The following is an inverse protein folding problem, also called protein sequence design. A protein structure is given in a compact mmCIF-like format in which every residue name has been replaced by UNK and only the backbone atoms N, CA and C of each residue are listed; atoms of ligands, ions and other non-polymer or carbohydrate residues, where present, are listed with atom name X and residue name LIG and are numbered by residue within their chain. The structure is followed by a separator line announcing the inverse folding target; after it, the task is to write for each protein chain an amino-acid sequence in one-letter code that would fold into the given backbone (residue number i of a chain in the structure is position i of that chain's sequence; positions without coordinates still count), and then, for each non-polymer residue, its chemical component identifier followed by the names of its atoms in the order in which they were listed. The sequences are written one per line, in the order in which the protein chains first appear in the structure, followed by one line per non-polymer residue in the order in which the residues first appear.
data_IF_471576503450
#
_entry.id   IF_471576503450
#
_cell.length_a   1.000
_cell.length_b   1.000
_cell.length_c   1.000
_cell.angle_alpha   90.00
_cell.angle_beta   90.00
_cell.angle_gamma   90.00
#
_symmetry.space_group_name_H-M   'P 1'
#
loop_
_entity.id
_entity.type
_entity.pdbx_description
1 polymer ?
#
# COMPACT_ATOMS: atom_id res chain seq x y z
N UNK A 1 -15.55 44.13 6.69
CA UNK A 1 -16.67 43.66 6.57
C UNK A 1 -17.36 44.07 4.63
N UNK A 2 -16.59 45.10 4.33
CA UNK A 2 -17.10 45.67 3.31
C UNK A 2 -16.25 44.99 1.54
N UNK A 3 -15.09 44.33 2.10
CA UNK A 3 -14.52 43.42 1.18
C UNK A 3 -14.84 42.10 0.20
N UNK A 4 -15.80 41.54 1.26
CA UNK A 4 -16.66 40.50 1.04
C UNK A 4 -17.83 40.83 0.37
N UNK A 5 -18.47 41.81 -0.23
CA UNK A 5 -19.03 41.61 -0.75
C UNK A 5 -19.04 41.94 -1.97
N UNK A 6 -18.44 41.71 -2.23
CA UNK A 6 -17.91 41.80 -3.76
C UNK A 6 -17.92 40.71 -4.40
N UNK A 7 -17.32 39.60 -3.89
CA UNK A 7 -17.18 38.56 -4.19
C UNK A 7 -18.27 37.37 -4.79
N UNK A 8 -18.03 37.42 -6.23
CA UNK A 8 -19.66 36.26 -6.85
C UNK A 8 -19.82 34.67 -6.42
N UNK A 9 -20.46 34.50 -5.44
CA UNK A 9 -21.03 33.16 -4.68
C UNK A 9 -21.14 32.21 -5.81
N UNK A 10 -20.16 31.47 -6.50
CA UNK A 10 -20.74 30.38 -7.42
C UNK A 10 -20.31 29.01 -7.74
N UNK A 11 -19.30 28.62 -6.30
CA UNK A 11 -19.22 27.28 -5.59
C UNK A 11 -19.77 26.70 -5.38
N UNK A 12 -21.06 27.33 -4.89
CA UNK A 12 -21.95 25.96 -4.39
C UNK A 12 -22.47 25.08 -5.61
N UNK A 13 -23.28 25.54 -6.21
CA UNK A 13 -23.42 25.08 -7.43
C UNK A 13 -22.41 24.07 -7.78
N UNK A 14 -21.36 23.87 -7.95
CA UNK A 14 -20.37 22.87 -8.29
C UNK A 14 -20.20 21.95 -7.14
N UNK A 15 -20.44 21.59 -6.31
CA UNK A 15 -20.04 21.33 -4.80
C UNK A 15 -20.37 19.77 -4.88
N UNK A 16 -21.42 19.36 -5.59
CA UNK A 16 -21.20 17.48 -5.95
C UNK A 16 -20.15 17.26 -6.90
N UNK A 17 -20.08 18.00 -7.81
CA UNK A 17 -19.18 17.69 -8.89
C UNK A 17 -17.76 17.62 -8.40
N UNK A 18 -17.45 18.73 -7.76
CA UNK A 18 -16.19 18.68 -6.72
C UNK A 18 -16.27 17.50 -5.78
N UNK A 19 -17.09 16.82 -5.30
CA UNK A 19 -17.51 15.48 -4.26
C UNK A 19 -17.12 14.49 -5.20
N UNK A 20 -17.43 14.30 -6.03
CA UNK A 20 -17.62 13.36 -7.55
C UNK A 20 -15.76 13.06 -7.92
N UNK A 21 -15.08 14.49 -8.02
CA UNK A 21 -13.98 14.22 -8.86
C UNK A 21 -13.06 13.77 -7.79
N UNK A 22 -13.07 14.77 -6.44
CA UNK A 22 -12.33 14.05 -4.70
C UNK A 22 -12.24 12.43 -5.00
N UNK A 23 -13.52 12.30 -4.99
CA UNK A 23 -14.28 10.83 -4.64
C UNK A 23 -13.15 9.42 -5.63
N UNK A 24 -13.19 10.14 -6.75
CA UNK A 24 -12.02 9.88 -8.02
C UNK A 24 -10.85 9.86 -7.71
N UNK A 25 -10.24 10.58 -7.27
CA UNK A 25 -8.99 10.93 -7.13
C UNK A 25 -8.46 9.57 -5.41
N UNK A 26 -9.41 9.71 -4.86
CA UNK A 26 -8.91 8.51 -3.88
C UNK A 26 -9.00 7.48 -4.08
N UNK A 27 -9.56 7.10 -5.43
CA UNK A 27 -9.80 5.89 -6.03
C UNK A 27 -8.04 5.44 -7.03
N UNK A 28 -7.93 6.59 -7.79
CA UNK A 28 -6.67 6.50 -8.42
C UNK A 28 -5.58 5.70 -7.85
N UNK A 29 -4.52 5.45 -6.72
CA UNK A 29 -3.52 5.03 -6.21
C UNK A 29 -4.05 3.43 -6.42
N UNK A 30 -5.48 3.31 -6.25
CA UNK A 30 -5.53 2.21 -6.60
C UNK A 30 -5.84 1.01 -7.70
N UNK A 31 -6.05 2.27 -8.66
CA UNK A 31 -5.73 1.86 -9.78
C UNK A 31 -4.72 1.67 -10.21
N UNK A 32 -3.50 2.79 -9.88
CA UNK A 32 -2.03 2.62 -10.31
C UNK A 32 -1.82 1.36 -10.07
N UNK A 33 -2.09 0.67 -8.56
CA UNK A 33 -1.49 -0.73 -7.94
C UNK A 33 -1.92 -1.72 -9.13
N UNK A 34 -3.04 -1.82 -9.24
CA UNK A 34 -4.10 -2.91 -10.15
C UNK A 34 -3.10 -3.01 -11.20
N UNK A 35 -3.10 -1.53 -12.44
CA UNK A 35 -2.11 -1.83 -13.33
C UNK A 35 -1.10 -2.01 -13.54
N UNK A 36 -0.13 -2.06 -12.08
CA UNK A 36 1.67 -2.05 -12.41
C UNK A 36 1.57 -3.20 -11.81
N UNK A 37 0.71 -4.02 -10.87
CA UNK A 37 1.18 -5.16 -10.12
C UNK A 37 0.94 -6.50 -11.25
N UNK A 38 0.17 -6.30 -12.33
CA UNK A 38 -0.04 -7.42 -13.26
C UNK A 38 1.68 -7.59 -14.19
N UNK A 39 2.23 -6.15 -14.13
CA UNK A 39 3.30 -6.45 -14.52
C UNK A 39 4.83 -6.95 -14.01
N UNK A 40 4.60 -7.57 -12.36
CA UNK A 40 5.39 -8.21 -11.53
C UNK A 40 5.93 -9.45 -12.20
N UNK A 41 4.86 -9.88 -12.68
CA UNK A 41 4.44 -11.22 -13.07
C UNK A 41 4.39 -12.49 -12.25
N UNK A 42 4.37 -11.63 -11.06
CA UNK A 42 3.39 -12.52 -9.77
C UNK A 42 2.42 -12.23 -9.66
N UNK A 43 1.75 -13.60 -9.77
CA UNK A 43 0.10 -13.02 -9.10
C UNK A 43 -0.17 -13.23 -7.87
N UNK A 44 -0.24 -11.79 -7.51
CA UNK A 44 -0.24 -11.56 -6.02
C UNK A 44 -1.37 -12.02 -5.41
N UNK A 45 -2.91 -11.77 -6.26
CA UNK A 45 -3.65 -12.21 -5.74
C UNK A 45 -4.19 -13.82 -5.49
N UNK A 46 -3.55 -14.23 -6.65
CA UNK A 46 -3.45 -16.06 -6.50
C UNK A 46 -2.94 -16.36 -5.56
N UNK A 47 -1.71 -15.74 -5.10
CA UNK A 47 -1.33 -16.61 -4.05
C UNK A 47 -2.10 -16.16 -2.90
N UNK A 48 -2.80 -14.90 -2.56
CA UNK A 48 -3.38 -14.24 -1.42
C UNK A 48 -4.68 -15.19 -1.57
N UNK A 49 -5.05 -15.98 -2.59
CA UNK A 49 -6.52 -15.98 -2.73
C UNK A 49 -6.44 -17.94 -2.08
N UNK A 50 -4.62 -18.54 -2.66
CA UNK A 50 -4.59 -19.66 -2.41
C UNK A 50 -4.38 -19.47 -0.82
N UNK A 51 -3.61 -18.86 -0.21
CA UNK A 51 -3.64 -18.80 0.99
C UNK A 51 -4.83 -18.63 2.26
N UNK A 52 -5.74 -17.81 1.21
CA UNK A 52 -6.93 -18.05 1.92
C UNK A 52 -8.23 -18.92 2.28
N UNK A 53 -7.93 -19.99 1.00
CA UNK A 53 -8.84 -21.19 1.18
C UNK A 53 -8.09 -21.68 1.88
N UNK A 54 -6.64 -21.85 2.25
CA UNK A 54 -6.39 -22.49 3.14
C UNK A 54 -6.59 -22.36 4.98
N UNK A 55 -6.81 -20.79 4.97
CA UNK A 55 -7.58 -20.61 6.12
C UNK A 55 -9.35 -20.85 6.51
N UNK A 56 -10.08 -21.18 5.62
CA UNK A 56 -11.34 -22.04 5.47
C UNK A 56 -11.27 -23.75 5.57
N UNK A 57 -10.23 -24.18 5.93
CA UNK A 57 -10.37 -25.68 5.92
C UNK A 57 -9.94 -26.25 7.35
N UNK A 58 -10.71 -26.55 8.16
CA UNK A 58 -10.73 -27.14 8.96
C UNK A 58 -9.87 -29.05 9.42
N UNK A 59 -9.60 -29.54 8.24
CA UNK A 59 -9.35 -30.73 8.07
C UNK A 59 -7.98 -30.98 8.01
N UNK A 60 -7.12 -31.19 8.78
CA UNK A 60 -5.43 -31.36 8.56
C UNK A 60 -4.39 -31.75 7.80
N UNK A 61 -5.44 -32.75 7.17
CA UNK A 61 -4.40 -33.04 5.83
C UNK A 61 -5.06 -32.59 4.72
N UNK A 62 -6.19 -32.12 4.52
CA UNK A 62 -6.20 -31.04 3.15
C UNK A 62 -5.77 -29.56 3.44
N UNK A 63 -5.51 -29.35 4.59
CA UNK A 63 -4.38 -28.53 5.18
C UNK A 63 -3.50 -28.11 4.54
N UNK A 64 -2.62 -29.29 4.68
CA UNK A 64 -1.08 -29.49 4.89
C UNK A 64 -0.89 -29.16 3.24
N UNK A 65 -1.68 -30.39 2.33
CA UNK A 65 -1.67 -30.29 0.84
C UNK A 65 -1.90 -28.87 0.51
N UNK A 66 -2.57 -27.79 0.74
CA UNK A 66 -2.66 -26.72 0.27
C UNK A 66 -1.85 -26.00 0.77
N UNK A 67 -1.18 -25.63 1.92
CA UNK A 67 -0.08 -25.75 2.47
C UNK A 67 1.20 -25.26 1.52
N UNK A 68 1.60 -26.82 1.06
CA UNK A 68 2.38 -27.54 0.17
C UNK A 68 2.46 -26.55 -0.93
N UNK A 69 0.70 -26.77 -1.58
CA UNK A 69 0.32 -25.80 -2.82
C UNK A 69 0.50 -24.42 -2.91
N UNK A 70 0.52 -23.91 -1.94
CA UNK A 70 0.61 -22.76 -1.79
C UNK A 70 2.13 -22.36 -1.45
N UNK A 71 3.14 -23.42 -1.40
CA UNK A 71 4.91 -22.66 -0.64
C UNK A 71 4.99 -23.11 -2.38
N UNK A 72 4.73 -24.01 -2.98
CA UNK A 72 4.68 -24.34 -4.82
C UNK A 72 4.68 -22.98 -5.54
N UNK A 73 3.64 -22.38 -5.73
CA UNK A 73 3.04 -21.45 -6.12
C UNK A 73 3.98 -20.04 -5.81
N UNK A 74 4.28 -19.76 -4.74
CA UNK A 74 5.21 -18.83 -3.92
C UNK A 74 6.51 -18.99 -4.61
N UNK A 75 7.01 -20.51 -4.27
CA UNK A 75 8.58 -20.59 -4.61
C UNK A 75 8.78 -20.60 -6.58
N UNK A 76 7.76 -21.15 -7.09
CA UNK A 76 7.75 -20.79 -8.78
C UNK A 76 7.02 -19.82 -9.25
N UNK A 77 6.43 -18.86 -8.37
CA UNK A 77 6.50 -16.85 -8.68
C UNK A 77 8.35 -16.20 -8.27
N UNK A 78 8.77 -16.83 -7.35
CA UNK A 78 10.24 -16.09 -7.27
C UNK A 78 11.21 -16.92 -8.18
N UNK A 79 10.89 -17.74 -8.58
CA UNK A 79 11.96 -18.79 -9.55
C UNK A 79 11.81 -18.12 -11.08
N UNK A 80 10.56 -18.05 -11.33
CA UNK A 80 10.21 -17.47 -12.98
C UNK A 80 10.68 -15.73 -12.81
N UNK A 81 10.62 -14.82 -11.54
CA UNK A 81 11.34 -13.75 -11.33
C UNK A 81 12.44 -13.66 -11.27
N UNK A 82 13.18 -14.74 -10.70
CA UNK A 82 14.99 -15.00 -11.21
C UNK A 82 15.15 -15.22 -12.82
N UNK A 83 14.32 -15.73 -14.02
CA UNK A 83 14.69 -16.26 -15.08
C UNK A 83 14.84 -15.25 -15.71
N UNK A 84 13.36 -14.27 -15.27
CA UNK A 84 13.03 -12.90 -16.56
C UNK A 84 14.48 -12.25 -16.61
N UNK A 85 15.44 -12.39 -15.50
CA UNK A 85 16.49 -11.48 -15.45
C UNK A 85 17.10 -11.36 -16.70
N UNK A 86 17.13 -12.22 -17.49
CA UNK A 86 17.52 -12.72 -18.79
C UNK A 86 17.45 -11.51 -19.86
N UNK A 87 16.71 -10.42 -19.88
CA UNK A 87 16.21 -9.85 -21.20
C UNK A 87 15.74 -8.61 -21.22
N UNK A 88 16.32 -7.69 -21.84
CA UNK A 88 16.18 -6.56 -22.48
C UNK A 88 15.78 -5.25 -21.26
N UNK A 89 16.50 -4.00 -21.68
CA UNK A 89 16.91 -2.69 -21.00
C UNK A 89 15.67 -1.76 -21.17
N UNK A 90 14.80 -2.29 -20.87
CA UNK A 90 13.91 -0.97 -20.42
C UNK A 90 13.61 -0.61 -18.66
N UNK A 91 13.30 0.70 -19.36
CA UNK A 91 13.67 2.09 -17.82
C UNK A 91 12.53 0.79 -16.61
N UNK A 92 11.45 0.94 -17.02
CA UNK A 92 10.27 0.33 -16.37
C UNK A 92 10.82 -1.06 -15.58
N UNK A 93 12.12 -1.90 -15.82
CA UNK A 93 12.38 -2.94 -15.39
C UNK A 93 14.00 -3.03 -14.31
N UNK A 94 14.07 -2.03 -14.01
CA UNK A 94 14.98 -1.52 -13.03
C UNK A 94 14.84 -2.04 -11.54
N UNK A 95 13.89 -2.42 -11.53
CA UNK A 95 13.52 -2.80 -9.74
C UNK A 95 13.63 -4.72 -9.97
N UNK A 96 13.21 -5.10 -10.79
CA UNK A 96 12.88 -6.66 -11.19
C UNK A 96 14.53 -7.59 -11.00
N UNK A 97 15.22 -6.60 -11.03
CA UNK A 97 16.70 -7.18 -11.60
C UNK A 97 16.81 -7.97 -9.96
N UNK A 98 16.80 -6.87 -8.83
CA UNK A 98 17.15 -6.56 -7.31
C UNK A 98 16.06 -7.51 -6.58
N UNK A 99 14.75 -7.99 -7.32
CA UNK A 99 13.53 -8.52 -6.54
C UNK A 99 13.48 -7.38 -5.28
N UNK A 100 12.90 -6.32 -5.48
CA UNK A 100 13.02 -5.25 -4.57
C UNK A 100 11.62 -4.81 -5.61
N UNK A 101 11.34 -4.62 -6.95
CA UNK A 101 10.29 -4.11 -7.59
C UNK A 101 8.52 -4.02 -6.98
N UNK A 102 8.21 -5.34 -6.37
CA UNK A 102 7.32 -5.41 -5.58
C UNK A 102 7.06 -4.43 -4.47
N UNK A 103 8.06 -4.39 -3.74
CA UNK A 103 8.25 -3.54 -2.31
C UNK A 103 8.10 -2.29 -3.02
N UNK A 104 9.04 -2.07 -4.36
CA UNK A 104 9.13 -0.49 -4.50
C UNK A 104 7.81 0.10 -4.91
N UNK A 105 6.85 -0.48 -5.53
CA UNK A 105 5.45 -0.42 -6.19
C UNK A 105 4.55 -0.15 -4.75
N UNK A 106 4.81 -0.70 -4.30
CA UNK A 106 3.95 -0.98 -3.04
C UNK A 106 4.11 0.71 -1.88
N UNK A 107 5.12 0.82 -2.04
CA UNK A 107 5.48 2.10 -1.28
C UNK A 107 5.64 3.05 -2.51
N UNK A 108 5.49 2.64 -3.55
CA UNK A 108 4.72 4.46 -4.33
C UNK A 108 3.69 4.41 -4.22
N UNK A 109 2.78 3.71 -4.01
CA UNK A 109 1.44 3.31 -3.78
C UNK A 109 1.00 4.01 -2.62
N UNK A 110 1.82 4.08 -1.90
CA UNK A 110 1.76 4.33 -0.19
C UNK A 110 2.10 5.74 -0.07
N UNK A 111 3.24 6.24 -0.87
CA UNK A 111 3.13 7.61 -1.05
C UNK A 111 2.15 8.46 -1.80
N UNK A 112 1.83 7.90 -2.97
CA UNK A 112 0.37 8.35 -3.94
C UNK A 112 -0.46 8.60 -2.97
N UNK A 113 -1.40 7.62 -2.00
CA UNK A 113 -1.77 8.07 -0.88
C UNK A 113 -1.68 9.11 0.01
N UNK A 114 -0.53 9.08 0.74
CA UNK A 114 -0.38 10.69 1.13
C UNK A 114 0.14 11.96 0.16
N UNK A 115 0.28 11.91 -0.73
CA UNK A 115 0.45 12.75 -1.73
C UNK A 115 -1.06 13.23 -2.39
N UNK A 116 -2.02 12.09 -2.57
CA UNK A 116 -3.12 12.27 -2.76
C UNK A 116 -4.35 13.13 -1.63
N UNK A 117 -4.07 12.90 0.06
CA UNK A 117 -3.91 13.62 0.74
C UNK A 117 -4.29 14.91 0.76
N UNK A 118 -3.06 15.48 0.26
CA UNK A 118 -2.34 16.39 0.47
C UNK A 118 -3.27 17.68 -0.35
N UNK A 119 -2.65 16.80 -1.61
CA UNK A 119 -3.72 17.08 -2.89
C UNK A 119 -5.19 17.38 -2.38
N UNK A 120 -5.75 17.18 -2.15
CA UNK A 120 -7.43 17.04 -1.35
C UNK A 120 -7.16 18.43 -0.36
N UNK A 121 -6.71 18.34 0.38
CA UNK A 121 -6.23 19.93 1.00
C UNK A 121 -6.10 21.07 0.67
N UNK A 122 -5.28 20.67 -0.62
CA UNK A 122 -5.06 21.81 -1.64
C UNK A 122 -5.97 22.21 -2.34
N UNK A 123 -6.88 21.39 -2.94
CA UNK A 123 -8.53 21.16 -3.77
C UNK A 123 -9.11 22.14 -2.88
N UNK A 124 -9.00 21.53 -1.66
CA UNK A 124 -10.19 22.18 -0.77
C UNK A 124 -10.32 23.10 -0.34
N UNK A 125 -9.22 24.02 -0.02
CA UNK A 125 -8.59 25.38 0.36
C UNK A 125 -8.60 26.34 -1.14
N UNK A 126 -8.05 25.56 -2.46
CA UNK A 126 -8.74 26.69 -3.36
C UNK A 126 -9.96 26.43 -3.59
N UNK A 127 -10.51 25.60 -3.63
CA UNK A 127 -12.67 25.70 -3.90
C UNK A 127 -12.75 26.59 -3.08
N UNK A 128 -12.83 26.54 -1.73
CA UNK A 128 -13.33 27.48 -0.49
C UNK A 128 -12.96 29.02 -0.40
N UNK A 129 -11.63 28.90 -1.09
CA UNK A 129 -11.24 30.48 -0.82
C UNK A 129 -9.95 30.50 -0.31
N UNK A 130 -9.14 31.03 -0.27
CA UNK A 130 -7.50 31.14 0.10
C UNK A 130 -7.50 31.66 1.81
N UNK A 131 -8.31 32.05 2.28
CA UNK A 131 -8.20 33.00 3.77
C UNK A 131 -7.77 32.11 4.90
N UNK A 132 -7.92 31.16 4.75
CA UNK A 132 -7.24 30.18 5.53
C UNK A 132 -6.67 28.39 5.56
N UNK A 133 -5.88 28.79 5.83
CA UNK A 133 -5.12 27.15 5.41
C UNK A 133 -5.77 26.06 6.74
N UNK A 134 -5.95 26.55 7.81
CA UNK A 134 -6.26 25.76 9.17
C UNK A 134 -7.52 25.45 9.63
N UNK A 135 -8.21 26.54 8.81
CA UNK A 135 -10.20 26.80 8.91
C UNK A 135 -10.76 25.91 10.13
N UNK A 136 -10.57 24.75 9.63
CA UNK A 136 -11.30 23.41 10.34
C UNK A 136 -10.68 23.10 11.62
N UNK A 137 -9.59 23.93 11.88
CA UNK A 137 -8.82 23.92 13.64
C UNK A 137 -9.44 25.26 14.02
N UNK A 138 -9.66 26.46 13.02
CA UNK A 138 -10.13 27.12 13.86
C UNK A 138 -11.29 27.39 14.26
N UNK A 139 -12.33 26.49 13.49
CA UNK A 139 -13.89 26.45 13.78
C UNK A 139 -13.76 25.54 15.07
N UNK A 140 -13.10 24.42 15.53
CA UNK A 140 -12.82 23.59 16.46
C UNK A 140 -12.77 24.67 17.84
N UNK A 141 -12.03 25.63 17.53
CA UNK A 141 -11.21 26.68 18.30
C UNK A 141 -12.73 27.26 18.94
N UNK A 142 -13.42 28.25 17.94
CA UNK A 142 -14.50 28.46 18.27
C UNK A 142 -15.52 27.86 18.49
N UNK A 143 -15.67 26.61 18.47
CA UNK A 143 -17.10 25.51 19.42
C UNK A 143 -16.21 25.47 20.84
N UNK A 144 -15.51 25.31 20.80
CA UNK A 144 -14.28 25.12 22.08
C UNK A 144 -14.26 26.34 23.09
N UNK A 145 -14.42 27.39 22.56
CA UNK A 145 -14.75 28.50 23.24
C UNK A 145 -16.46 28.83 23.41
N UNK A 146 -16.92 28.06 22.87
CA UNK A 146 -18.46 28.55 22.97
C UNK A 146 -18.95 29.65 21.90
N UNK A 147 -18.37 30.16 21.12
CA UNK A 147 -18.80 31.40 20.05
C UNK A 147 -19.73 30.57 19.15
N UNK A 148 -21.19 30.90 19.45
CA UNK A 148 -22.11 30.70 18.15
C UNK A 148 -21.28 30.63 16.22
N UNK A 149 -21.67 29.45 15.95
CA UNK A 149 -21.66 28.72 14.52
C UNK A 149 -22.09 29.88 13.83
N UNK A 150 -22.83 30.37 13.85
CA UNK A 150 -24.33 31.32 12.43
C UNK A 150 -22.64 32.63 12.15
N UNK A 151 -21.85 32.93 13.12
CA UNK A 151 -20.88 34.22 12.93
C UNK A 151 -19.41 33.79 12.20
N UNK A 152 -19.26 32.33 12.14
CA UNK A 152 -17.98 31.77 11.19
C UNK A 152 -17.71 33.05 9.97
N UNK A 153 -18.97 33.00 9.12
CA UNK A 153 -18.82 34.25 7.57
C UNK A 153 -17.97 33.30 6.42
N UNK A 154 -17.85 31.77 7.06
CA UNK A 154 -17.27 31.19 5.99
C UNK A 154 -18.28 30.57 4.85
N UNK A 155 -19.46 30.09 5.12
CA UNK A 155 -20.91 29.51 4.23
C UNK A 155 -21.99 30.57 4.37
N UNK A 156 -21.97 31.90 4.07
CA UNK A 156 -23.57 32.69 4.22
C UNK A 156 -24.26 32.16 3.37
N UNK A 157 -25.33 32.25 4.83
CA UNK A 157 -26.84 31.86 4.66
C UNK A 157 -27.56 32.69 3.64
N UNK A 158 -27.47 34.01 3.87
CA UNK A 158 -27.92 34.96 3.14
C UNK A 158 -27.01 35.79 2.76
N UNK A 159 -27.15 36.05 1.15
CA UNK A 159 -27.01 36.95 0.51
C UNK A 159 -27.97 37.86 -0.68
N UNK A 160 -26.69 38.60 -1.45
CA UNK A 160 -27.98 39.82 -2.19
C UNK A 160 -27.62 39.17 -3.35
N UNK A 161 -28.81 39.13 -4.33
CA UNK A 161 -28.78 38.69 -5.44
C UNK A 161 -29.53 39.89 -6.46
N UNK A 162 -28.35 40.41 -7.43
CA UNK A 162 -29.08 40.91 -8.76
C UNK A 162 -29.63 40.00 -9.22
N UNK A 163 -30.48 41.03 -10.17
CA UNK A 163 -30.92 40.46 -11.70
C UNK A 163 -31.78 41.39 -12.24
N UNK A 164 -31.51 41.27 -13.73
CA UNK A 164 -31.53 42.20 -14.33
C UNK A 164 -34.03 41.77 -14.93
N UNK A 165 -34.85 42.94 -14.88
CA UNK A 165 -35.99 42.40 -15.26
C UNK A 165 -36.21 43.38 -16.46
N UNK A 166 -36.73 43.07 -17.70
CA UNK A 166 -37.30 43.72 -18.46
C UNK A 166 -38.76 44.00 -18.48
N UNK A 167 -39.13 45.43 -18.37
CA UNK A 167 -40.25 45.62 -18.44
C UNK A 167 -40.75 46.84 -19.37
N UNK A 168 -41.47 46.54 -20.81
CA UNK A 168 -41.81 46.99 -21.39
C UNK A 168 -40.69 48.04 -22.15
N UNK A 169 -39.53 46.82 -22.36
CA UNK A 169 -38.44 47.39 -23.17
C UNK A 169 -37.49 48.20 -22.70
N UNK A 170 -37.58 48.29 -20.99
CA UNK A 170 -36.51 48.99 -20.30
C UNK A 170 -36.20 47.52 -19.55
N UNK A 171 -34.56 47.74 -19.05
CA UNK A 171 -34.01 47.10 -18.06
C UNK A 171 -33.76 47.53 -16.76
N UNK A 172 -34.45 47.16 -15.77
CA UNK A 172 -34.57 47.28 -14.41
C UNK A 172 -33.94 46.49 -13.87
N UNK A 173 -32.33 46.92 -12.91
CA UNK A 173 -31.85 46.21 -12.13
C UNK A 173 -32.39 46.11 -10.36
N UNK A 174 -32.54 44.68 -9.93
CA UNK A 174 -33.58 44.47 -8.78
C UNK A 174 -32.79 43.33 -7.83
N UNK A 175 -32.66 44.23 -6.61
CA UNK A 175 -31.64 43.68 -5.47
C UNK A 175 -32.84 42.72 -4.72
N UNK A 176 -32.40 42.00 -4.56
CA UNK A 176 -33.42 41.36 -3.31
C UNK A 176 -32.08 40.11 -2.39
N UNK A 177 -32.85 39.97 -1.63
CA UNK A 177 -32.12 39.07 -0.27
C UNK A 177 -32.71 37.70 -0.55
N UNK A 178 -31.29 36.86 -0.82
CA UNK A 178 -31.57 35.31 -1.49
C UNK A 178 -31.11 34.60 0.08
N UNK A 179 -31.75 33.66 0.37
CA UNK A 179 -31.58 32.44 0.81
C UNK A 179 -31.13 31.30 0.39
N UNK A 180 -29.61 31.12 1.07
CA UNK A 180 -28.95 29.99 0.40
C UNK A 180 -28.82 28.59 1.07
N UNK A 181 -30.09 28.09 1.06
CA UNK A 181 -30.12 26.80 1.84
C UNK A 181 -29.67 25.19 1.67
N UNK A 182 -28.84 25.39 0.50
CA UNK A 182 -28.24 24.46 0.24
C UNK A 182 -26.60 24.66 0.91
N UNK A 183 -26.46 26.07 1.21
CA UNK A 183 -25.17 26.38 1.85
C UNK A 183 -24.97 25.86 3.20
N UNK A 184 -26.07 25.61 3.81
CA UNK A 184 -26.07 25.01 5.58
C UNK A 184 -25.89 23.79 5.44
N UNK A 185 -25.83 23.19 4.21
CA UNK A 185 -25.79 21.55 4.25
C UNK A 185 -24.09 21.37 4.12
N UNK A 186 -23.77 22.25 3.04
CA UNK A 186 -22.31 22.26 2.41
C UNK A 186 -21.36 22.58 4.09
N UNK A 187 -22.19 23.45 4.75
CA UNK A 187 -20.87 23.96 6.17
C UNK A 187 -20.85 22.59 6.64
N UNK A 188 -21.43 22.10 7.12
CA UNK A 188 -21.80 20.67 7.83
C UNK A 188 -20.64 19.17 6.62
N UNK A 189 -21.15 19.32 5.92
CA UNK A 189 -20.41 18.37 4.89
C UNK A 189 -18.41 18.55 4.69
N UNK A 190 -18.61 20.07 4.61
CA UNK A 190 -16.81 20.16 4.62
C UNK A 190 -15.99 20.02 5.49
N UNK A 191 -16.71 20.71 7.16
CA UNK A 191 -16.37 19.98 8.44
C UNK A 191 -16.07 19.04 8.65
N UNK A 192 -16.90 18.16 8.15
CA UNK A 192 -17.02 16.53 8.31
C UNK A 192 -15.81 16.56 7.27
N UNK A 193 -15.24 16.51 6.25
CA UNK A 193 -14.45 16.45 5.32
C UNK A 193 -12.76 16.58 5.98
N UNK A 194 -13.11 17.98 6.68
CA UNK A 194 -11.82 18.24 6.60
C UNK A 194 -11.05 17.57 7.82
N UNK A 195 -11.97 17.18 8.75
CA UNK A 195 -11.56 16.25 9.80
C UNK A 195 -11.48 14.81 9.26
N UNK A 196 -11.90 14.28 8.23
CA UNK A 196 -11.76 12.82 7.50
C UNK A 196 -10.47 12.97 7.24
N UNK A 197 -9.91 14.50 6.73
CA UNK A 197 -8.64 13.99 5.34
C UNK A 197 -7.66 14.10 6.71
N UNK A 198 -8.07 14.96 8.02
CA UNK A 198 -6.76 14.77 8.73
C UNK A 198 -6.76 13.65 9.29
N UNK A 199 -7.78 12.62 9.53
CA UNK A 199 -7.58 11.05 10.38
C UNK A 199 -6.90 10.49 9.03
N UNK A 200 -7.09 10.43 7.97
CA UNK A 200 -7.21 9.48 7.09
C UNK A 200 -5.34 10.11 6.79
N UNK A 201 -4.84 11.19 6.72
CA UNK A 201 -4.05 12.07 6.42
C UNK A 201 -2.95 11.05 7.43
N UNK A 202 -2.85 11.53 8.20
CA UNK A 202 -2.62 10.71 9.65
C UNK A 202 -1.82 9.54 9.36
N UNK A 203 -3.37 8.72 9.48
CA UNK A 203 -3.09 7.02 9.23
C UNK A 203 -2.61 6.93 7.90
N UNK A 204 -2.51 7.12 7.05
CA UNK A 204 -1.41 7.45 5.73
C UNK A 204 -0.19 7.27 5.87
N UNK A 205 0.46 8.60 6.56
CA UNK A 205 1.63 9.06 7.10
C UNK A 205 2.45 8.14 7.82
N UNK A 206 1.49 7.41 9.30
CA UNK A 206 2.06 6.28 9.77
C UNK A 206 2.06 5.02 9.11
N UNK A 207 1.05 4.55 8.24
CA UNK A 207 0.84 2.96 7.43
C UNK A 207 2.25 3.29 6.54
N UNK A 208 2.53 4.82 5.89
CA UNK A 208 3.91 5.13 4.61
C UNK A 208 5.56 4.46 5.61
N UNK A 209 5.07 5.54 7.05
CA UNK A 209 6.50 5.22 7.91
C UNK A 209 6.54 3.27 8.35
N UNK A 210 5.78 2.92 9.17
CA UNK A 210 5.85 1.50 9.24
C UNK A 210 5.97 0.70 8.42
N UNK A 211 5.41 0.63 7.13
CA UNK A 211 6.06 -0.29 5.99
C UNK A 211 7.55 0.35 5.08
N UNK A 212 7.83 1.53 5.07
CA UNK A 212 8.96 1.89 4.92
C UNK A 212 10.24 0.74 5.93
N UNK A 213 9.84 1.23 7.15
CA UNK A 213 10.79 0.61 8.35
C UNK A 213 11.02 -0.75 8.20
N UNK A 214 9.72 -1.23 8.20
CA UNK A 214 9.44 -2.49 8.10
C UNK A 214 10.10 -3.86 6.62
N UNK A 215 9.95 -3.00 5.52
CA UNK A 215 10.20 -3.51 4.20
C UNK A 215 12.17 -2.93 3.82
N UNK A 216 12.35 -1.90 4.17
CA UNK A 216 13.98 -1.59 4.02
C UNK A 216 14.72 -2.02 4.91
N UNK A 217 14.13 -2.21 6.13
CA UNK A 217 15.65 -2.32 6.86
C UNK A 217 15.33 -4.61 7.28
N UNK A 218 16.71 -4.33 6.61
CA UNK A 218 17.16 -5.96 6.50
C UNK A 218 17.27 -6.82 7.72
N UNK A 219 17.24 -5.96 9.02
CA UNK A 219 17.17 -6.63 9.95
C UNK A 219 15.62 -7.24 10.77
N UNK A 220 14.49 -5.98 9.94
CA UNK A 220 13.23 -6.42 10.28
C UNK A 220 12.78 -7.28 9.06
N UNK A 221 13.79 -7.56 8.59
CA UNK A 221 12.94 -8.56 7.63
C UNK A 221 13.47 -9.80 7.92
N UNK A 222 14.34 -9.96 8.54
CA UNK A 222 15.20 -11.15 9.38
C UNK A 222 14.82 -11.58 10.27
N UNK A 223 14.43 -10.66 11.26
CA UNK A 223 13.37 -10.87 12.30
C UNK A 223 12.21 -11.59 12.10
N UNK A 224 11.74 -10.77 11.08
CA UNK A 224 10.34 -11.15 10.89
C UNK A 224 10.12 -13.12 10.66
N UNK A 225 10.92 -13.75 9.53
CA UNK A 225 11.17 -15.17 8.99
C UNK A 225 11.66 -15.86 9.97
N UNK A 226 13.12 -15.61 10.73
CA UNK A 226 13.38 -16.46 11.81
C UNK A 226 12.18 -16.18 13.04
N UNK A 227 11.49 -15.58 13.94
CA UNK A 227 10.37 -15.42 14.52
C UNK A 227 9.79 -16.81 14.13
N UNK A 228 8.55 -16.78 13.17
CA UNK A 228 7.87 -17.97 12.52
C UNK A 228 9.11 -19.41 12.82
N UNK A 229 10.15 -19.46 12.04
CA UNK A 229 10.96 -20.70 12.05
C UNK A 229 11.06 -20.94 13.22
N UNK A 230 11.23 -20.33 14.23
CA UNK A 230 11.20 -20.81 15.68
C UNK A 230 10.14 -21.49 16.22
N UNK A 231 8.63 -20.38 16.15
CA UNK A 231 7.74 -20.75 16.72
C UNK A 231 7.22 -22.27 16.19
N UNK A 232 7.42 -22.23 14.67
CA UNK A 232 7.40 -23.54 13.99
C UNK A 232 8.04 -24.79 14.68
N UNK A 233 8.87 -24.39 15.65
CA UNK A 233 10.11 -25.19 15.35
C UNK A 233 11.15 -25.92 14.35
N UNK A 234 11.47 -25.25 13.10
CA UNK A 234 12.65 -26.04 12.22
C UNK A 234 13.44 -24.93 12.57
N UNK A 235 13.93 -24.66 13.68
CA UNK A 235 15.36 -23.98 13.94
C UNK A 235 15.35 -24.38 15.50
N UNK A 236 16.05 -24.55 15.82
CA UNK A 236 16.53 -25.01 17.53
C UNK A 236 16.92 -23.29 18.36
N UNK A 237 16.76 -23.70 19.64
CA UNK A 237 16.99 -22.07 20.47
C UNK A 237 18.47 -22.20 20.55
N UNK A 238 19.12 -22.86 20.50
CA UNK A 238 20.90 -23.27 20.17
C UNK A 238 21.15 -22.58 18.86
N UNK A 239 21.13 -21.79 18.70
CA UNK A 239 21.70 -21.15 17.10
C UNK A 239 23.06 -21.29 16.78
N UNK A 240 23.78 -22.03 16.38
CA UNK A 240 25.13 -22.30 15.53
C UNK A 240 25.03 -21.29 14.35
N UNK A 241 26.36 -20.66 14.56
CA UNK A 241 27.24 -20.19 12.90
C UNK A 241 26.38 -20.57 12.22
N UNK A 242 26.42 -22.08 11.58
CA UNK A 242 25.94 -22.43 10.72
C UNK A 242 24.50 -22.32 10.29
N UNK A 243 23.46 -22.63 10.89
CA UNK A 243 22.45 -22.54 10.66
C UNK A 243 21.61 -20.59 10.59
N UNK A 244 22.94 -19.99 11.36
CA UNK A 244 22.43 -18.27 10.93
C UNK A 244 23.31 -17.78 9.35
N UNK A 245 24.10 -18.51 8.98
CA UNK A 245 24.62 -18.52 7.33
C UNK A 245 23.54 -19.50 6.67
N UNK A 246 22.77 -20.27 7.18
CA UNK A 246 21.40 -20.76 6.61
C UNK A 246 20.88 -20.38 6.08
N UNK A 247 20.07 -19.07 7.29
CA UNK A 247 19.14 -18.57 7.40
C UNK A 247 19.43 -17.14 6.50
N UNK A 248 20.81 -16.10 7.13
CA UNK A 248 21.21 -15.40 6.09
C UNK A 248 20.75 -15.51 4.46
N UNK A 249 21.11 -16.93 4.12
CA UNK A 249 21.30 -17.17 2.62
C UNK A 249 19.76 -17.41 1.83
N UNK A 250 18.99 -18.10 2.69
CA UNK A 250 17.75 -18.59 2.69
C UNK A 250 16.97 -16.89 2.54
N UNK A 251 17.28 -16.04 3.80
CA UNK A 251 16.31 -14.42 3.03
C UNK A 251 16.98 -13.78 1.92
N UNK A 252 18.41 -14.01 1.47
CA UNK A 252 18.77 -13.12 1.05
C UNK A 252 18.77 -13.64 -0.49
N UNK A 253 19.32 -14.92 -0.77
CA UNK A 253 19.35 -15.40 -2.10
C UNK A 253 17.93 -16.37 -2.55
N UNK A 254 17.19 -16.52 -1.35
CA UNK A 254 16.12 -17.66 -1.99
C UNK A 254 14.94 -16.88 -1.93
N UNK A 255 14.21 -16.07 -0.79
CA UNK A 255 13.01 -15.33 -0.15
C UNK A 255 13.14 -14.22 -1.35
N UNK A 256 14.56 -13.14 -0.99
CA UNK A 256 14.52 -12.37 -1.68
C UNK A 256 13.67 -11.14 -0.64
N UNK A 257 13.70 -9.86 -0.73
CA UNK A 257 13.09 -8.94 0.12
C UNK A 257 11.64 -8.88 -0.57
N UNK A 258 11.07 -9.13 -1.87
CA UNK A 258 10.09 -9.10 -2.18
C UNK A 258 9.03 -10.60 -2.13
N UNK A 259 9.92 -11.76 -1.57
CA UNK A 259 9.06 -12.81 -0.91
C UNK A 259 8.85 -12.06 0.43
N UNK A 260 9.24 -11.47 1.06
CA UNK A 260 9.12 -11.54 2.50
C UNK A 260 8.05 -10.46 2.41
N UNK A 261 8.10 -9.64 1.76
CA UNK A 261 7.20 -8.83 1.33
C UNK A 261 5.77 -9.68 0.93
N UNK A 262 5.70 -10.43 -0.34
CA UNK A 262 4.46 -11.84 -0.22
C UNK A 262 4.09 -12.07 1.64
N UNK A 263 4.93 -12.79 1.79
CA UNK A 263 5.08 -13.09 3.40
C UNK A 263 4.16 -12.49 3.85
N UNK A 264 4.22 -11.22 4.43
CA UNK A 264 3.73 -10.32 4.80
C UNK A 264 2.42 -10.70 4.46
N UNK A 265 2.19 -9.84 3.29
CA UNK A 265 0.20 -9.63 2.63
C UNK A 265 0.26 -10.98 3.20
N UNK A 266 0.63 -12.15 3.35
CA UNK A 266 -0.14 -13.59 3.45
C UNK A 266 -0.46 -13.49 5.20
N UNK A 267 0.40 -12.99 5.84
CA UNK A 267 0.61 -12.93 7.21
C UNK A 267 -1.09 -12.18 7.57
N UNK A 268 -1.28 -10.70 7.10
CA UNK A 268 -2.51 -9.91 7.26
C UNK A 268 -3.68 -10.60 6.67
N UNK A 269 -3.82 -11.11 5.71
CA UNK A 269 -4.90 -11.78 5.07
C UNK A 269 -5.19 -13.19 5.72
N UNK A 270 -4.30 -14.28 5.88
CA UNK A 270 -4.22 -15.55 5.61
C UNK A 270 -3.95 -16.11 7.80
N UNK A 271 -3.23 -14.94 8.42
CA UNK A 271 -3.28 -15.22 9.50
C UNK A 271 -1.82 -15.79 9.93
N UNK A 272 -0.64 -15.47 11.32
CA UNK A 272 0.14 -15.93 11.58
C UNK A 272 0.20 -17.16 11.35
N UNK A 273 -0.59 -18.20 11.80
CA UNK A 273 -0.17 -19.38 11.60
C UNK A 273 0.10 -19.81 10.12
N UNK A 274 -0.47 -19.87 9.32
CA UNK A 274 -0.64 -20.10 7.47
C UNK A 274 1.09 -19.59 7.66
N UNK A 275 1.32 -18.55 7.72
CA UNK A 275 2.79 -17.96 7.43
C UNK A 275 3.58 -18.68 7.82
N UNK A 276 3.36 -18.88 9.22
CA UNK A 276 4.88 -19.76 9.63
C UNK A 276 5.00 -21.36 9.02
N UNK A 277 3.58 -21.95 8.63
CA UNK A 277 3.63 -23.48 7.85
C UNK A 277 3.99 -23.52 6.63
N UNK A 278 4.15 -21.80 6.04
CA UNK A 278 4.31 -21.63 4.59
C UNK A 278 6.14 -21.28 4.40
N UNK A 279 6.45 -20.73 5.47
CA UNK A 279 7.98 -20.36 5.62
C UNK A 279 8.81 -21.40 6.20
N UNK A 280 8.44 -22.37 6.92
CA UNK A 280 8.71 -23.77 7.27
C UNK A 280 8.68 -24.33 5.99
N UNK A 281 7.87 -24.35 4.92
CA UNK A 281 7.62 -25.59 4.16
C UNK A 281 8.57 -25.29 3.27
N UNK A 282 8.62 -23.83 3.05
CA UNK A 282 9.65 -22.83 2.01
C UNK A 282 11.36 -23.19 2.55
N UNK A 283 11.71 -23.31 3.81
CA UNK A 283 13.19 -23.34 4.36
C UNK A 283 13.19 -25.06 4.47
N UNK A 284 12.56 -25.62 4.47
CA UNK A 284 12.62 -27.00 4.17
C UNK A 284 13.26 -27.51 3.14
N UNK A 285 12.45 -26.73 1.72
CA UNK A 285 12.78 -27.28 0.16
C UNK A 285 14.30 -26.38 -0.09
N UNK A 286 14.34 -25.14 0.60
CA UNK A 286 15.48 -24.56 0.77
C UNK A 286 17.09 -25.63 0.98
N UNK A 287 16.79 -26.40 2.51
CA UNK A 287 17.68 -27.19 2.86
C UNK A 287 17.75 -28.18 1.82
N UNK A 288 16.78 -28.98 1.96
CA UNK A 288 16.89 -30.15 0.91
C UNK A 288 17.66 -29.79 -0.65
N UNK A 289 17.37 -28.51 -1.06
CA UNK A 289 17.97 -28.22 -2.78
C UNK A 289 19.62 -27.82 -2.29
N UNK A 290 20.04 -27.57 -1.14
CA UNK A 290 21.57 -26.91 -0.54
C UNK A 290 22.12 -28.40 -0.10
N UNK A 291 21.58 -28.80 0.64
CA UNK A 291 22.16 -31.23 0.45
C UNK A 291 21.96 -31.60 -0.95
N UNK A 292 21.21 -31.00 -1.85
CA UNK A 292 21.39 -32.23 -3.38
C UNK A 292 22.59 -31.21 -4.09
N UNK A 293 22.91 -30.30 -3.62
CA UNK A 293 23.61 -29.26 -4.50
C UNK A 293 25.25 -29.65 -3.78
N UNK A 294 25.91 -30.03 -2.42
CA UNK A 294 26.57 -30.39 -1.82
C UNK A 294 26.76 -32.17 -2.35
N UNK A 295 25.86 -32.60 -2.73
CA UNK A 295 26.11 -34.00 -3.11
C UNK A 295 26.28 -34.34 -4.43
N UNK A 296 26.22 -33.41 -5.05
CA UNK A 296 26.54 -33.20 -6.33
C UNK A 296 28.04 -33.01 -6.64
N UNK A 297 28.46 -31.52 -5.76
CA UNK A 297 29.62 -30.93 -5.85
C UNK A 297 30.91 -32.40 -5.31
N UNK A 298 30.39 -33.24 -4.16
CA UNK A 298 31.37 -33.82 -3.98
C UNK A 298 31.05 -35.30 -4.42
N UNK A 299 30.31 -35.46 -5.44
CA UNK A 299 30.34 -36.78 -6.68
C UNK A 299 31.40 -36.40 -7.78
N UNK A 300 31.36 -34.98 -7.78
CA UNK A 300 32.17 -34.41 -8.95
C UNK A 300 33.46 -33.85 -9.12
N UNK A 301 33.69 -34.02 -7.61
CA UNK A 301 35.27 -33.77 -7.05
C UNK A 301 35.91 -34.73 -6.38
N UNK A 302 35.55 -36.46 -6.74
CA UNK A 302 36.51 -37.20 -6.18
C UNK A 302 36.90 -37.84 -7.60
N UNK A 303 38.35 -37.49 -7.57
CA UNK A 303 39.10 -37.95 -8.99
C UNK A 303 38.50 -39.37 -9.68
N UNK A 304 39.14 -39.62 -10.25
CA UNK A 304 39.25 -41.41 -10.76
C UNK A 304 40.71 -41.76 -10.27
N UNK A 305 41.29 -42.05 -9.28
CA UNK A 305 42.87 -42.39 -9.44
C UNK A 305 42.81 -43.62 -9.80
N UNK A 306 42.10 -44.42 -10.72
CA UNK A 306 42.16 -46.03 -11.02
C UNK A 306 42.43 -45.94 -12.03
N UNK A 307 42.93 -45.13 -12.97
CA UNK A 307 43.44 -45.25 -15.11
C UNK A 307 44.77 -44.74 -14.70
N UNK A 308 45.80 -44.81 -14.40
CA UNK A 308 46.97 -44.65 -14.30
C UNK A 308 48.33 -45.94 -14.07
N UNK A 309 47.77 -47.11 -14.00
CA UNK A 309 48.74 -48.30 -13.74
C UNK A 309 48.73 -49.13 -14.67
N UNK A 310 48.30 -48.99 -15.72
CA UNK A 310 48.21 -50.12 -16.82
C UNK A 310 48.49 -49.56 -18.05
N UNK A 311 50.12 -48.81 -18.21
CA UNK A 311 50.83 -48.60 -19.67
C UNK A 311 52.50 -49.07 -19.58
N UNK A 312 53.15 -49.86 -18.90
CA UNK A 312 54.80 -50.00 -18.96
C UNK A 312 54.66 -51.35 -18.59
N UNK A 313 54.61 -52.47 -19.29
CA UNK A 313 55.43 -53.28 -19.91
C UNK A 313 55.10 -53.77 -21.84
#
# INVERSE_FOLDING_TARGET
IVSLXLQVIGYYQWVPIMLAFQAFLFYFPSLVWKALNFRTGINVKGVLNSAALVKKKFDRGSRTAQVHTAADHLQEALDMQRELKSGTYDFLHFGKRSGIYLIGLYLFTKLLYVVNVVMQFVILNAFLGPQYTFWGAGILADIWNGKEWNESGHFPRVTMCDFNVRVLGNIHRWTVQCVLMINMFNEKIYIFLWWWFVLVGVLSVLSLLYYLIALTIATCQREFVSRYLRCMGAISEQWNVRDERHLNDFIKKFLRPDGVFLLRLIQINGGDLLVGEIVTALFNRYRARVEDKLSTLAVTESPDSSSSLHRRQ
#
